data_IF_717568119021
#
_entry.id   IF_717568119021
#
_cell.length_a   1.000
_cell.length_b   1.000
_cell.length_c   1.000
_cell.angle_alpha   90.00
_cell.angle_beta   90.00
_cell.angle_gamma   90.00
#
_symmetry.space_group_name_H-M   'P 1'
#
loop_
_entity.id
_entity.type
_entity.pdbx_description
1 polymer ?
#
# COMPACT_ATOMS: atom_id res chain seq x y z
N UNK A 1 21.42 -6.62 7.44
CA UNK A 1 20.02 -6.38 7.01
C UNK A 1 19.39 -7.72 6.45
N UNK A 2 18.69 -7.93 5.86
CA UNK A 2 18.27 -9.60 5.55
C UNK A 2 17.12 -8.87 4.14
N UNK A 3 17.13 -9.84 3.01
CA UNK A 3 16.23 -9.43 2.27
C UNK A 3 16.02 -10.80 1.53
N UNK A 4 14.55 -11.02 0.97
CA UNK A 4 13.74 -12.12 0.51
C UNK A 4 13.23 -11.46 -0.71
N UNK A 5 13.67 -12.03 -2.40
CA UNK A 5 12.46 -11.73 -3.40
C UNK A 5 12.25 -12.89 -3.56
N UNK A 6 11.52 -13.62 -4.79
CA UNK A 6 11.19 -14.49 -5.23
C UNK A 6 11.80 -16.01 -5.85
N UNK A 7 13.15 -15.68 -5.39
CA UNK A 7 14.27 -16.59 -5.57
C UNK A 7 15.99 -16.09 -4.58
N UNK A 8 16.54 -17.09 -4.11
CA UNK A 8 17.86 -16.20 -3.87
C UNK A 8 18.64 -15.78 -4.51
N UNK A 9 18.60 -16.07 -5.99
CA UNK A 9 19.29 -15.75 -7.03
C UNK A 9 18.82 -14.11 -7.11
N UNK A 10 17.55 -13.68 -7.32
CA UNK A 10 17.10 -12.50 -7.03
C UNK A 10 17.23 -11.81 -6.12
N UNK A 11 17.42 -12.03 -4.88
CA UNK A 11 17.70 -11.91 -3.17
C UNK A 11 19.09 -11.25 -3.72
N UNK A 12 20.20 -11.68 -3.98
CA UNK A 12 21.56 -11.98 -4.23
C UNK A 12 21.92 -10.55 -5.41
N UNK A 13 20.90 -10.50 -6.40
CA UNK A 13 20.96 -9.45 -7.28
C UNK A 13 20.49 -8.30 -6.97
N UNK A 14 19.41 -8.27 -5.86
CA UNK A 14 19.16 -7.14 -5.18
C UNK A 14 20.46 -6.67 -4.45
N UNK A 15 20.84 -7.27 -3.46
CA UNK A 15 21.76 -7.02 -2.79
C UNK A 15 23.32 -6.40 -3.68
N UNK A 16 23.76 -6.95 -4.64
CA UNK A 16 24.08 -6.69 -5.78
C UNK A 16 24.32 -4.91 -6.16
N UNK A 17 22.93 -4.95 -6.82
CA UNK A 17 22.48 -4.09 -7.43
C UNK A 17 22.85 -2.48 -6.59
N UNK A 18 22.68 -2.73 -5.07
CA UNK A 18 22.38 -1.58 -3.93
C UNK A 18 23.21 -1.52 -3.32
N UNK A 19 24.66 -2.25 -3.57
CA UNK A 19 25.92 -2.39 -2.94
C UNK A 19 25.96 -3.13 -1.34
N UNK A 20 24.81 -3.72 -0.83
CA UNK A 20 24.34 -4.40 0.55
C UNK A 20 25.29 -5.59 0.63
N UNK A 21 26.50 -4.92 0.90
CA UNK A 21 27.66 -6.11 1.06
C UNK A 21 27.06 -6.79 2.62
N UNK A 22 26.59 -5.55 3.59
CA UNK A 22 26.12 -6.48 5.28
C UNK A 22 25.24 -6.83 5.75
N UNK A 23 24.31 -7.53 4.19
CA UNK A 23 23.56 -7.80 4.03
C UNK A 23 22.49 -9.42 3.67
N UNK A 24 22.03 -9.70 4.25
CA UNK A 24 22.19 -11.69 4.34
C UNK A 24 20.83 -11.60 3.08
N UNK A 25 21.08 -12.89 2.21
CA UNK A 25 19.98 -13.38 1.42
C UNK A 25 19.26 -14.21 1.70
N UNK A 26 17.94 -14.26 1.45
CA UNK A 26 17.02 -15.64 2.27
C UNK A 26 16.52 -16.45 0.59
N UNK A 27 16.44 -17.58 0.98
CA UNK A 27 15.75 -18.55 -0.19
C UNK A 27 13.84 -18.46 0.07
N UNK A 28 13.83 -17.87 1.53
CA UNK A 28 12.38 -18.01 2.01
C UNK A 28 12.08 -16.91 2.89
N UNK A 29 10.24 -16.52 3.07
CA UNK A 29 9.96 -15.80 4.13
C UNK A 29 10.68 -16.08 5.38
N UNK A 30 10.32 -17.53 5.58
CA UNK A 30 10.28 -18.40 6.87
C UNK A 30 11.67 -18.78 7.24
N UNK A 31 12.74 -18.72 6.96
CA UNK A 31 14.25 -18.66 7.22
C UNK A 31 14.75 -17.31 7.50
N UNK A 32 14.00 -16.27 6.48
CA UNK A 32 14.29 -15.11 7.20
C UNK A 32 13.61 -14.48 8.40
N UNK A 33 12.24 -14.72 8.96
CA UNK A 33 11.44 -14.48 9.99
C UNK A 33 12.16 -15.65 11.14
N UNK A 34 12.34 -16.46 11.00
CA UNK A 34 13.71 -17.22 12.29
C UNK A 34 14.85 -16.35 12.51
N UNK A 35 15.52 -15.89 11.61
CA UNK A 35 16.58 -15.57 12.06
C UNK A 35 17.12 -14.65 13.07
N UNK A 36 17.69 -14.93 14.11
CA UNK A 36 17.94 -13.97 15.08
C UNK A 36 18.92 -12.37 15.03
N UNK A 37 19.25 -12.36 13.02
CA UNK A 37 19.50 -10.75 12.85
C UNK A 37 18.41 -9.95 12.37
N UNK A 38 17.13 -10.95 11.80
CA UNK A 38 16.40 -10.03 12.00
C UNK A 38 15.34 -9.55 13.23
N UNK A 39 15.22 -8.17 12.99
CA UNK A 39 14.51 -7.58 14.12
C UNK A 39 12.55 -7.17 13.38
N UNK A 40 12.77 -6.70 12.68
CA UNK A 40 11.80 -6.04 11.75
C UNK A 40 11.67 -6.77 10.06
N UNK A 41 10.76 -7.04 9.96
CA UNK A 41 10.05 -7.64 8.70
C UNK A 41 9.74 -6.42 7.94
N UNK A 42 9.90 -6.01 6.57
CA UNK A 42 9.22 -4.69 5.92
C UNK A 42 8.65 -5.22 4.50
N UNK A 43 7.12 -5.57 4.26
CA UNK A 43 6.78 -5.71 3.00
C UNK A 43 6.48 -4.86 1.68
N UNK A 44 7.10 -5.06 1.31
CA UNK A 44 7.32 -4.21 -0.18
C UNK A 44 7.00 -4.67 -1.33
N UNK A 45 5.66 -5.58 -1.19
CA UNK A 45 5.12 -6.34 -2.31
C UNK A 45 3.81 -6.23 -2.54
N UNK A 46 3.41 -6.66 -3.41
CA UNK A 46 1.83 -6.16 -4.19
C UNK A 46 0.96 -6.55 -2.90
N UNK A 47 -0.37 -6.02 -2.48
CA UNK A 47 -0.98 -5.88 -1.61
C UNK A 47 -1.46 -7.40 -1.74
N UNK A 48 -1.99 -8.18 -2.52
CA UNK A 48 -2.43 -9.51 -2.80
C UNK A 48 -1.29 -10.71 -1.95
N UNK A 49 -0.31 -10.55 -1.85
CA UNK A 49 0.45 -11.21 -1.91
C UNK A 49 0.92 -11.20 -0.02
N UNK A 50 0.31 -9.95 0.74
CA UNK A 50 -0.21 -9.46 2.28
C UNK A 50 -0.29 -10.88 2.68
N UNK A 51 -1.17 -11.10 2.63
CA UNK A 51 -1.64 -12.44 3.46
C UNK A 51 -0.61 -13.16 3.62
N UNK A 52 -0.06 -13.80 2.74
CA UNK A 52 0.19 -15.28 2.87
C UNK A 52 1.64 -15.26 3.29
N UNK A 53 2.52 -14.23 2.80
CA UNK A 53 3.88 -13.94 4.09
C UNK A 53 3.76 -13.15 5.35
N UNK A 54 2.81 -12.32 5.80
CA UNK A 54 2.82 -11.88 7.46
C UNK A 54 2.60 -13.13 8.02
N UNK A 55 2.22 -14.52 7.52
CA UNK A 55 1.97 -15.29 8.67
C UNK A 55 3.83 -15.30 8.99
N UNK A 56 4.52 -16.09 8.61
CA UNK A 56 5.80 -16.33 8.92
C UNK A 56 6.34 -15.61 9.33
N UNK A 57 5.90 -14.02 10.02
CA UNK A 57 6.61 -13.17 10.67
C UNK A 57 5.75 -13.28 11.87
N UNK A 58 4.38 -12.95 12.00
CA UNK A 58 3.36 -13.17 12.97
C UNK A 58 4.34 -14.83 14.21
N UNK A 59 3.82 -15.91 13.15
CA UNK A 59 4.61 -17.27 13.74
C UNK A 59 6.07 -17.19 14.42
N UNK A 60 6.84 -16.34 13.57
CA UNK A 60 8.05 -16.04 14.53
C UNK A 60 8.24 -14.81 15.37
N UNK A 61 6.87 -14.31 16.06
CA UNK A 61 6.78 -13.31 16.58
C UNK A 61 7.71 -11.89 16.13
N UNK A 62 8.06 -11.99 15.48
CA UNK A 62 8.67 -10.49 14.24
C UNK A 62 8.10 -9.55 14.78
N UNK A 63 8.54 -8.30 14.92
CA UNK A 63 7.95 -6.76 14.12
C UNK A 63 7.58 -6.85 12.96
N UNK A 64 6.74 -6.36 12.24
CA UNK A 64 6.49 -6.48 10.93
C UNK A 64 5.90 -4.76 10.46
N UNK A 65 6.13 -4.36 9.23
CA UNK A 65 5.67 -3.37 8.47
C UNK A 65 4.98 -3.30 7.25
N UNK A 66 4.12 -3.64 6.79
CA UNK A 66 2.62 -3.64 6.19
C UNK A 66 2.21 -2.53 5.23
N UNK A 67 2.20 -2.40 3.74
CA UNK A 67 1.39 -1.72 3.38
C UNK A 67 -0.21 -1.89 3.45
N UNK A 68 -0.98 -1.74 4.96
CA UNK A 68 -2.28 -2.22 5.09
C UNK A 68 -2.28 -3.12 6.55
N UNK A 69 -3.58 -2.77 6.93
CA UNK A 69 -3.84 -2.52 8.50
C UNK A 69 -3.67 -4.54 8.68
N UNK A 70 -3.32 -4.78 9.86
CA UNK A 70 -3.49 -5.89 10.76
C UNK A 70 -3.15 -5.70 12.28
N UNK A 71 -3.40 -6.34 13.32
CA UNK A 71 -3.46 -6.25 14.65
C UNK A 71 -3.32 -8.12 14.91
N UNK A 72 -2.09 -8.41 16.22
CA UNK A 72 -1.95 -8.63 17.49
C UNK A 72 -0.98 -8.85 18.06
N UNK A 73 -0.43 -8.36 18.87
CA UNK A 73 0.98 -9.07 19.61
C UNK A 73 2.31 -8.25 19.73
N UNK A 74 2.24 -8.31 17.89
CA UNK A 74 3.85 -7.97 18.48
C UNK A 74 3.61 -5.97 17.44
N UNK A 75 4.53 -5.22 17.69
CA UNK A 75 4.92 -3.89 17.32
C UNK A 75 4.38 -4.02 15.31
N UNK A 76 3.55 -3.53 15.18
CA UNK A 76 2.81 -3.46 13.70
C UNK A 76 3.02 -1.79 13.25
N UNK A 77 3.27 -1.95 12.21
CA UNK A 77 3.71 -0.24 11.20
C UNK A 77 2.77 -0.77 9.93
N UNK A 78 1.97 0.50 9.84
CA UNK A 78 1.32 0.08 8.64
C UNK A 78 1.68 1.44 7.48
N UNK A 79 1.59 1.28 6.26
CA UNK A 79 2.30 2.45 5.73
C UNK A 79 1.43 3.75 5.25
N UNK A 80 0.79 4.41 6.08
CA UNK A 80 -0.43 5.12 6.29
C UNK A 80 0.62 6.37 5.99
N UNK A 81 1.45 6.99 5.70
CA UNK A 81 2.62 7.78 5.66
C UNK A 81 1.96 9.69 5.91
N UNK A 82 0.89 9.41 5.33
CA UNK A 82 -0.07 11.04 4.99
C UNK A 82 -0.03 11.69 6.39
N UNK A 83 -0.43 10.79 7.78
CA UNK A 83 -0.97 11.14 9.01
C UNK A 83 0.76 11.20 9.68
N UNK A 84 2.03 11.38 8.72
CA UNK A 84 3.13 12.28 9.58
C UNK A 84 3.67 13.28 8.20
N UNK A 85 3.23 13.14 7.51
CA UNK A 85 3.50 14.62 6.68
C UNK A 85 3.46 15.71 7.15
N UNK A 86 4.36 16.85 6.74
CA UNK A 86 4.32 17.76 6.87
C UNK A 86 2.98 18.84 7.10
N UNK A 87 2.63 18.83 5.77
CA UNK A 87 1.11 19.08 5.73
C UNK A 87 -0.19 18.93 7.02
N UNK A 88 0.09 17.53 7.06
CA UNK A 88 -0.67 17.12 8.04
C UNK A 88 -0.37 17.49 9.55
N UNK A 89 1.17 17.66 9.76
CA UNK A 89 1.67 18.34 11.48
C UNK A 89 1.28 19.82 11.27
N UNK A 90 1.75 20.95 9.97
CA UNK A 90 0.62 21.68 10.39
C UNK A 90 -0.60 21.68 10.95
N UNK A 91 -1.06 20.78 10.12
CA UNK A 91 -2.73 21.05 10.21
C UNK A 91 -3.13 20.62 11.84
N UNK A 92 -2.90 19.72 12.40
CA UNK A 92 -2.49 19.25 13.97
C UNK A 92 -2.20 20.34 14.83
N UNK A 93 -1.43 21.44 13.88
CA UNK A 93 -0.88 22.28 14.74
C UNK A 93 -2.04 23.35 15.57
N UNK A 94 -2.61 23.96 13.99
CA UNK A 94 -3.56 24.62 13.63
C UNK A 94 -4.95 24.38 14.38
N UNK A 95 -5.54 23.22 14.50
CA UNK A 95 -6.19 22.50 15.05
C UNK A 95 -6.16 22.01 16.79
N UNK A 96 -4.84 21.66 17.34
CA UNK A 96 -5.19 21.78 18.55
C UNK A 96 -4.73 23.21 19.21
N UNK A 97 -3.95 23.92 18.59
CA UNK A 97 -4.00 25.77 18.83
C UNK A 97 -5.35 26.17 18.95
N UNK A 98 -6.18 25.96 18.91
CA UNK A 98 -8.00 26.07 19.30
C UNK A 98 -7.66 27.90 18.22
N UNK A 99 -6.96 27.52 17.31
CA UNK A 99 -6.95 29.26 16.61
C UNK A 99 -8.12 29.47 15.75
N UNK A 100 -8.74 28.63 15.09
CA UNK A 100 -9.82 28.18 14.25
C UNK A 100 -11.44 28.05 14.71
N UNK A 101 -11.24 27.76 16.28
CA UNK A 101 -12.18 27.00 16.62
C UNK A 101 -12.69 25.98 16.04
N UNK A 102 -13.73 25.33 16.48
CA UNK A 102 -14.25 23.93 15.63
C UNK A 102 -14.80 24.04 14.45
N UNK A 103 -13.87 22.54 13.40
CA UNK A 103 -14.15 22.61 12.03
C UNK A 103 -15.98 22.53 12.32
N UNK A 104 -16.49 23.35 11.24
CA UNK A 104 -18.06 23.25 10.55
C UNK A 104 -18.45 22.08 9.36
N UNK A 105 -17.54 22.50 8.78
CA UNK A 105 -17.04 21.54 7.35
C UNK A 105 -15.94 21.23 6.69
N UNK A 106 -15.69 19.94 6.62
CA UNK A 106 -14.76 19.90 5.28
C UNK A 106 -14.75 19.05 4.47
N UNK A 107 -14.15 19.57 3.21
CA UNK A 107 -13.99 19.37 1.90
C UNK A 107 -13.03 18.59 1.52
N UNK A 108 -13.43 17.99 0.86
CA UNK A 108 -12.10 17.30 -0.02
C UNK A 108 -12.33 16.63 -1.31
N UNK A 109 -11.13 17.35 -2.20
CA UNK A 109 -11.16 16.61 -3.51
C UNK A 109 -9.92 16.56 -3.92
N UNK A 110 -10.14 15.53 -4.98
CA UNK A 110 -8.49 15.09 -5.40
C UNK A 110 -8.66 13.85 -6.34
N UNK A 111 -7.51 13.49 -7.16
CA UNK A 111 -7.52 13.17 -8.41
C UNK A 111 -6.15 11.81 -8.05
N UNK A 112 -6.10 10.53 -8.20
CA UNK A 112 -5.01 9.80 -8.37
C UNK A 112 -4.11 9.98 -9.32
N UNK A 113 -4.05 10.52 -10.20
CA UNK A 113 -3.01 11.08 -11.35
C UNK A 113 -2.19 10.40 -11.48
N UNK A 114 -2.36 9.32 -11.21
CA UNK A 114 -1.17 8.18 -11.31
C UNK A 114 -1.50 7.06 -12.60
N UNK A 115 -0.15 6.70 -13.18
CA UNK A 115 0.07 5.46 -14.45
C UNK A 115 -0.74 4.41 -13.95
N UNK A 116 -1.04 3.82 -12.85
CA UNK A 116 -2.14 3.03 -12.36
C UNK A 116 -3.69 3.31 -12.71
N UNK A 117 -3.93 4.46 -12.86
CA UNK A 117 -5.41 4.96 -13.24
C UNK A 117 -6.05 5.68 -14.14
N UNK A 118 -7.58 5.69 -14.49
CA UNK A 118 -8.02 6.23 -15.67
C UNK A 118 -7.71 5.36 -16.95
N UNK A 119 -8.09 5.46 -17.80
CA UNK A 119 -8.22 4.90 -18.96
C UNK A 119 -6.98 3.87 -19.85
N UNK A 120 -6.03 4.22 -19.92
CA UNK A 120 -4.74 3.97 -20.16
C UNK A 120 -3.95 3.62 -18.83
N UNK A 121 -3.16 2.65 -19.30
CA UNK A 121 -2.26 1.51 -18.24
C UNK A 121 -1.45 0.87 -18.48
N UNK A 122 -0.14 1.12 -17.96
CA UNK A 122 0.89 0.38 -18.21
C UNK A 122 1.06 -1.12 -17.66
N UNK A 123 1.76 -1.85 -18.25
CA UNK A 123 1.22 -3.88 -18.19
C UNK A 123 1.59 -4.16 -17.05
N UNK A 124 2.74 -2.85 -16.27
CA UNK A 124 3.09 -3.41 -14.67
C UNK A 124 1.86 -3.04 -13.95
N UNK A 125 0.51 -2.37 -13.70
CA UNK A 125 -0.32 -2.09 -13.21
C UNK A 125 -1.34 -2.92 -13.63
N UNK A 126 -1.50 -4.18 -14.71
CA UNK A 126 -2.89 -4.89 -14.96
C UNK A 126 -3.57 -4.96 -14.10
N UNK A 127 -3.18 -5.57 -13.02
CA UNK A 127 -3.20 -6.21 -11.59
C UNK A 127 -4.34 -4.88 -10.63
N UNK A 128 -4.28 -3.87 -10.98
CA UNK A 128 -4.61 -2.70 -10.32
C UNK A 128 -6.48 -2.64 -10.84
N UNK A 129 -6.78 -3.26 -12.33
CA UNK A 129 -7.68 -3.21 -12.93
C UNK A 129 -8.51 -4.69 -12.82
N UNK A 130 -7.65 -6.03 -12.81
CA UNK A 130 -7.89 -6.88 -13.27
C UNK A 130 -8.61 -7.72 -12.13
N UNK A 131 -9.99 -7.48 -12.38
CA UNK A 131 -10.80 -8.11 -10.87
C UNK A 131 -10.88 -9.20 -10.68
N UNK A 132 -10.86 -10.00 -12.03
CA UNK A 132 -10.73 -11.71 -11.94
C UNK A 132 -9.58 -12.17 -11.55
N UNK A 133 -7.98 -11.77 -11.35
CA UNK A 133 -6.72 -12.46 -10.69
C UNK A 133 -7.09 -11.98 -9.57
N UNK A 134 -6.31 -13.42 -9.31
CA UNK A 134 -5.85 -14.10 -7.33
C UNK A 134 -5.61 -12.48 -6.80
N UNK A 135 -6.69 -12.52 -5.57
CA UNK A 135 -6.13 -11.79 -4.39
C UNK A 135 -6.45 -10.16 -4.92
N UNK A 136 -6.98 -10.16 -6.08
CA UNK A 136 -7.07 -8.76 -6.54
C UNK A 136 -8.63 -7.69 -6.56
N UNK A 137 -9.55 -8.44 -5.93
CA UNK A 137 -10.97 -8.31 -5.53
C UNK A 137 -11.12 -7.16 -4.90
N UNK A 138 -9.84 -6.23 -4.63
CA UNK A 138 -9.71 -4.55 -4.04
C UNK A 138 -9.66 -3.81 -5.00
N UNK A 139 -10.88 -2.53 -4.48
CA UNK A 139 -10.89 -1.71 -5.80
C UNK A 139 -9.89 -0.76 -5.43
N UNK A 140 -8.74 -1.14 -6.40
CA UNK A 140 -7.37 0.31 -5.85
C UNK A 140 -8.41 1.84 -5.61
N UNK A 141 -8.81 2.14 -6.63
CA UNK A 141 -9.35 3.89 -6.27
C UNK A 141 -9.79 3.89 -4.48
N UNK A 142 -10.89 2.64 -4.14
CA UNK A 142 -11.54 2.78 -3.07
C UNK A 142 -10.48 2.24 -1.86
N UNK A 143 -9.76 1.39 -2.16
CA UNK A 143 -8.95 0.72 -0.15
C UNK A 143 -7.59 1.75 -0.75
N UNK A 144 -6.96 2.10 -1.61
CA UNK A 144 -6.12 2.51 -1.31
C UNK A 144 -5.84 4.38 -1.75
N UNK A 145 -6.04 4.67 -2.82
CA UNK A 145 -6.59 6.16 -2.88
C UNK A 145 -7.18 6.81 -1.87
N UNK A 146 -8.65 6.87 -1.38
CA UNK A 146 -9.53 6.87 -0.63
C UNK A 146 -9.17 6.43 0.82
N UNK A 147 -8.66 5.47 0.89
CA UNK A 147 -7.73 5.18 2.23
C UNK A 147 -6.86 5.60 2.69
N UNK A 148 -5.81 6.13 1.85
CA UNK A 148 -4.61 7.26 1.77
C UNK A 148 -5.31 8.62 2.37
N UNK A 149 -6.29 9.16 1.65
CA UNK A 149 -6.63 10.64 1.38
C UNK A 149 -7.65 10.61 2.83
N UNK A 150 -8.02 9.40 2.68
CA UNK A 150 -9.25 9.67 4.46
C UNK A 150 -8.92 9.52 5.56
N UNK A 151 -7.92 8.40 5.68
CA UNK A 151 -6.76 8.25 6.76
C UNK A 151 -6.40 9.36 7.68
N UNK A 152 -5.67 10.46 7.57
CA UNK A 152 -5.52 11.67 8.12
C UNK A 152 -6.28 12.50 8.24
N UNK A 153 -7.44 12.48 7.38
CA UNK A 153 -8.81 13.65 8.18
C UNK A 153 -9.43 12.78 9.44
N UNK A 154 -9.93 11.59 9.42
CA UNK A 154 -9.96 10.31 10.49
C UNK A 154 -9.27 11.14 11.34
N UNK A 155 -7.93 10.61 11.51
CA UNK A 155 -6.76 11.14 12.53
C UNK A 155 -7.44 12.69 13.22
N UNK A 156 -7.06 13.45 12.34
CA UNK A 156 -7.34 15.07 12.90
C UNK A 156 -8.90 15.16 13.07
N UNK A 157 -10.24 14.63 12.77
CA UNK A 157 -11.22 15.21 12.88
C UNK A 157 -12.50 13.91 13.67
N UNK A 158 -11.90 12.99 13.74
CA UNK A 158 -12.51 11.76 14.26
C UNK A 158 -13.25 11.18 13.09
N UNK A 159 -13.78 9.73 13.47
CA UNK A 159 -14.90 8.88 12.72
C UNK A 159 -15.55 9.14 12.10
N UNK A 160 -16.83 9.13 11.02
CA UNK A 160 -17.60 9.55 10.61
C UNK A 160 -18.57 8.49 11.54
N UNK A 161 -19.46 9.14 11.99
CA UNK A 161 -20.51 8.26 12.44
C UNK A 161 -21.64 8.28 11.58
N UNK A 162 -21.91 8.61 10.26
CA UNK A 162 -22.99 8.10 9.24
C UNK A 162 -21.81 7.97 7.68
N UNK A 163 -21.81 7.34 7.13
CA UNK A 163 -21.57 7.44 5.83
C UNK A 163 -21.82 7.30 4.45
N UNK A 164 -22.19 8.30 3.21
CA UNK A 164 -23.10 8.14 2.37
C UNK A 164 -21.95 8.24 1.10
N UNK A 165 -22.27 6.93 0.40
CA UNK A 165 -21.02 6.93 -0.94
C UNK A 165 -21.62 6.53 -2.17
N UNK A 166 -21.13 6.99 -3.47
CA UNK A 166 -21.85 7.06 -4.85
C UNK A 166 -20.17 6.80 -5.50
N UNK A 167 -20.32 5.70 -5.68
CA UNK A 167 -18.93 4.94 -6.95
C UNK A 167 -19.73 4.73 -8.20
N UNK A 168 -19.06 5.28 -9.37
CA UNK A 168 -19.07 5.07 -10.48
C UNK A 168 -17.97 4.50 -11.25
N UNK A 169 -17.43 3.35 -12.26
CA UNK A 169 -17.26 3.09 -13.22
C UNK A 169 -17.35 4.04 -14.45
N UNK A 170 -16.10 4.42 -14.54
CA UNK A 170 -15.94 5.76 -15.60
C UNK A 170 -14.97 5.35 -16.75
N UNK A 171 -14.70 4.51 -16.68
CA UNK A 171 -13.87 3.64 -17.84
C UNK A 171 -14.17 1.70 -17.63
N UNK A 172 -15.21 1.60 -18.24
CA UNK A 172 -15.48 0.00 -18.23
C UNK A 172 -14.80 -0.90 -19.24
N UNK A 173 -13.65 -0.49 -20.18
CA UNK A 173 -12.77 -1.05 -20.48
C UNK A 173 -11.30 0.12 -20.63
N UNK A 174 -10.14 -0.55 -20.19
CA UNK A 174 -9.08 0.10 -20.53
C UNK A 174 -7.83 -0.25 -21.06
N UNK A 175 -7.13 0.71 -21.85
CA UNK A 175 -6.01 0.09 -23.11
C UNK A 175 -4.92 -0.47 -22.15
N UNK A 176 -4.34 -1.27 -22.10
CA UNK A 176 -3.25 -1.67 -21.93
C UNK A 176 -1.40 -1.62 -22.58
N UNK A 177 -1.06 -0.69 -22.17
CA UNK A 177 0.56 -0.14 -22.93
C UNK A 177 1.54 -0.47 -22.27
N UNK A 178 2.68 -0.90 -23.07
CA UNK A 178 4.19 -0.74 -22.47
C UNK A 178 4.38 0.27 -23.27
N UNK A 179 5.32 0.91 -22.60
CA UNK A 179 5.98 2.09 -22.93
C UNK A 179 5.96 2.78 -24.31
N UNK A 180 5.95 1.75 -25.40
CA UNK A 180 5.98 2.82 -26.53
C UNK A 180 4.44 1.88 -27.12
N UNK A 181 3.85 0.66 -26.96
CA UNK A 181 3.00 -0.06 -27.76
C UNK A 181 1.88 -0.40 -26.68
N UNK A 182 0.78 -0.12 -27.72
CA UNK A 182 -0.62 -0.83 -26.94
C UNK A 182 -0.56 -2.50 -27.15
N UNK A 183 -1.09 -2.97 -26.40
CA UNK A 183 -1.01 -3.90 -26.15
C UNK A 183 -2.43 -5.09 -26.52
N UNK A 184 -3.14 -4.42 -25.63
CA UNK A 184 -4.55 -5.09 -25.34
C UNK A 184 -5.72 -3.93 -24.96
N UNK A 185 -7.10 -4.39 -25.40
CA UNK A 185 -7.86 -3.57 -24.38
C UNK A 185 -8.62 -4.46 -23.79
N UNK A 186 -8.69 -4.42 -22.21
CA UNK A 186 -8.83 -5.21 -21.77
C UNK A 186 -9.59 -4.47 -21.12
N UNK A 187 -11.27 -4.97 -20.70
CA UNK A 187 -12.33 -5.31 -19.63
C UNK A 187 -11.87 -5.41 -18.06
N UNK A 188 -12.13 -4.52 -17.56
CA UNK A 188 -12.57 -4.22 -15.83
C UNK A 188 -13.76 -5.07 -16.06
N UNK A 189 -14.08 -6.30 -16.19
CA UNK A 189 -15.41 -7.28 -15.65
C UNK A 189 -15.93 -6.78 -14.78
N UNK A 190 -16.89 -6.18 -14.37
CA UNK A 190 -17.89 -5.65 -13.48
C UNK A 190 -18.05 -6.98 -12.34
#
# INVERSE_FOLDING_TARGET
MAVYNSSLESSEKGLEAYDLRDAEAFDSVEAMCKSDTVSLVVYAVAVFSHYDLIRSAIEAEKTSMLSGHFKKGIGTVIGLQAGVSPAYVALAMILESGRIGRPLATHISGSACTEETGKDIVKRYKCFKDRDAEGVTGQVMLSIYLGHTFQPVIQLLGEPTTLRTQMRTTWPRSSLWTKTKLLSRTSPRL
#
